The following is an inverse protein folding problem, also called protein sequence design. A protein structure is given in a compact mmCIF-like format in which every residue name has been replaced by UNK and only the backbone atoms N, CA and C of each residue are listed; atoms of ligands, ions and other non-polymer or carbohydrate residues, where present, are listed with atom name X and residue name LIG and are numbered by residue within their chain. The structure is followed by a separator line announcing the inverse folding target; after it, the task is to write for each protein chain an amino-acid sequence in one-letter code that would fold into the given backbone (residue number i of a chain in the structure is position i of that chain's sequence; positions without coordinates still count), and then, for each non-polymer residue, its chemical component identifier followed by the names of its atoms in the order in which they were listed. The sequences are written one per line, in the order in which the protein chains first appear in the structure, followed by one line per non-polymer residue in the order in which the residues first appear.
data_IF_759011194898
#
_entry.id   IF_759011194898
#
_cell.length_a   1.000
_cell.length_b   1.000
_cell.length_c   1.000
_cell.angle_alpha   90.00
_cell.angle_beta   90.00
_cell.angle_gamma   90.00
#
_symmetry.space_group_name_H-M   'P 1'
#
loop_
_entity.id
_entity.type
_entity.pdbx_description
1 polymer ?
#
# COMPACT_ATOMS: atom_id res chain seq x y z
N UNK A 1 -12.22 -1.90 28.03
CA UNK A 1 -11.12 -2.33 26.66
C UNK A 1 -10.41 -1.19 26.28
N UNK A 2 -9.04 -1.13 27.22
CA UNK A 2 -8.36 -0.06 26.93
C UNK A 2 -7.79 -0.23 25.55
N UNK A 3 -8.21 0.57 24.71
CA UNK A 3 -7.42 0.93 23.47
C UNK A 3 -5.89 1.16 23.27
N UNK A 4 -5.42 0.24 23.05
CA UNK A 4 -3.89 0.34 22.69
C UNK A 4 -3.59 1.33 21.93
N UNK A 5 -3.21 2.61 22.76
CA UNK A 5 -3.08 3.97 22.11
C UNK A 5 -1.86 3.95 20.94
N UNK A 6 -2.23 4.69 19.80
CA UNK A 6 -1.67 5.22 19.04
C UNK A 6 -0.41 5.49 19.17
N UNK A 7 0.75 5.10 19.06
CA UNK A 7 2.13 5.81 19.36
C UNK A 7 2.69 5.29 18.66
N UNK A 8 3.43 7.10 17.76
CA UNK A 8 4.21 6.97 16.32
C UNK A 8 5.80 5.94 16.72
N UNK A 9 6.02 6.25 17.90
CA UNK A 9 7.74 5.50 18.72
C UNK A 9 7.30 4.24 18.74
N UNK A 10 6.34 3.52 18.83
CA UNK A 10 6.45 2.09 19.02
C UNK A 10 6.03 1.37 17.65
N UNK A 11 5.81 2.38 16.35
CA UNK A 11 6.32 1.15 14.60
C UNK A 11 7.86 1.06 14.60
N UNK A 12 7.76 -0.34 14.14
CA UNK A 12 9.04 -0.95 14.06
C UNK A 12 8.86 -1.55 12.80
N UNK A 13 7.84 -1.00 11.94
CA UNK A 13 7.30 -1.86 10.76
C UNK A 13 6.61 -1.12 10.00
N UNK A 14 6.84 -0.53 8.60
CA UNK A 14 6.16 -0.05 7.59
C UNK A 14 5.98 -0.73 6.69
N UNK A 15 4.43 -0.90 6.07
CA UNK A 15 4.13 -1.55 4.52
C UNK A 15 4.42 -0.74 4.09
N UNK A 16 5.08 -0.55 2.52
CA UNK A 16 4.04 0.28 1.48
C UNK A 16 3.51 -0.21 0.66
N UNK A 17 2.14 0.11 0.33
CA UNK A 17 1.08 -0.49 -0.71
C UNK A 17 1.16 0.52 -1.35
N UNK A 18 1.21 -0.10 -2.95
CA UNK A 18 1.12 0.71 -4.14
C UNK A 18 0.05 0.11 -4.45
N UNK A 19 -0.96 1.12 -4.85
CA UNK A 19 -2.56 0.78 -5.44
C UNK A 19 -2.85 1.68 -6.76
N UNK A 20 -2.88 1.36 -7.98
CA UNK A 20 -2.86 1.91 -8.97
C UNK A 20 -2.04 1.81 -10.20
N UNK A 21 -1.33 2.09 -10.91
CA UNK A 21 -0.25 2.04 -12.17
C UNK A 21 0.94 3.29 -11.76
N UNK A 22 2.26 2.33 -11.15
CA UNK A 22 3.37 3.65 -10.99
C UNK A 22 3.95 2.84 -12.14
N UNK A 23 3.97 1.81 -13.19
CA UNK A 23 4.99 1.36 -13.25
C UNK A 23 4.35 1.55 -15.44
N UNK A 24 5.09 2.57 -16.01
CA UNK A 24 4.71 2.62 -17.23
C UNK A 24 4.73 1.29 -18.43
N UNK A 25 5.65 0.45 -18.23
CA UNK A 25 6.07 -0.54 -18.90
C UNK A 25 4.80 -1.69 -18.16
N UNK A 26 4.55 -1.43 -16.91
CA UNK A 26 3.56 -2.57 -16.21
C UNK A 26 2.58 -2.07 -15.70
N UNK A 27 1.22 -2.31 -16.78
CA UNK A 27 0.14 -1.59 -15.83
C UNK A 27 -0.12 -2.58 -15.53
N UNK A 28 -0.82 -2.61 -14.21
CA UNK A 28 -1.66 -3.18 -13.30
C UNK A 28 -2.81 -3.54 -14.06
N UNK A 29 -3.52 -4.58 -14.42
CA UNK A 29 -4.62 -4.88 -14.28
C UNK A 29 -5.56 -4.93 -13.23
N UNK A 30 -6.97 -4.63 -13.27
CA UNK A 30 -8.26 -4.39 -12.24
C UNK A 30 -7.69 -5.58 -11.03
N UNK A 31 -7.65 -6.28 -11.59
CA UNK A 31 -7.85 -7.37 -10.35
C UNK A 31 -6.35 -7.43 -9.44
N UNK A 32 -5.15 -7.10 -10.40
CA UNK A 32 -3.92 -6.64 -9.17
C UNK A 32 -4.05 -5.40 -8.34
N UNK A 33 -4.85 -4.62 -9.12
CA UNK A 33 -5.37 -3.38 -8.37
C UNK A 33 -5.94 -3.38 -7.05
N UNK A 34 -7.39 -4.18 -7.67
CA UNK A 34 -8.29 -5.17 -6.51
C UNK A 34 -7.13 -5.43 -4.98
N UNK A 35 -6.52 -6.48 -5.38
CA UNK A 35 -5.37 -7.37 -4.74
C UNK A 35 -4.87 -6.29 -3.85
N UNK A 36 -4.20 -4.72 -4.46
CA UNK A 36 -3.34 -3.93 -3.56
C UNK A 36 -4.17 -3.74 -2.59
N UNK A 37 -5.84 -3.10 -2.98
CA UNK A 37 -6.69 -2.71 -2.11
C UNK A 37 -6.66 -3.45 -0.85
N UNK A 38 -7.56 -4.74 -1.35
CA UNK A 38 -7.57 -6.16 -0.43
C UNK A 38 -6.26 -6.36 0.71
N UNK A 39 -4.99 -5.66 0.27
CA UNK A 39 -4.04 -5.74 1.36
C UNK A 39 -3.97 -4.66 2.12
N UNK A 40 -4.72 -3.31 1.55
CA UNK A 40 -4.56 -2.11 2.38
C UNK A 40 -6.08 -2.56 3.73
N UNK A 41 -7.18 -2.68 2.94
CA UNK A 41 -7.75 -3.47 3.75
C UNK A 41 -7.49 -4.30 4.61
N UNK A 42 -7.02 -5.29 4.39
CA UNK A 42 -6.60 -6.63 5.31
C UNK A 42 -5.28 -5.67 6.68
N UNK A 43 -4.49 -4.86 6.11
CA UNK A 43 -3.77 -4.13 7.22
C UNK A 43 -4.18 -3.38 8.21
N UNK A 44 -5.47 -2.60 7.81
CA UNK A 44 -6.53 -1.46 8.38
C UNK A 44 -7.37 -2.28 9.13
N UNK A 45 -7.74 -3.30 9.27
CA UNK A 45 -9.22 -4.32 9.73
C UNK A 45 -8.66 -5.45 9.94
N UNK A 46 -7.69 -6.44 10.22
CA UNK A 46 -7.71 -7.30 10.14
C UNK A 46 -6.28 -7.43 11.71
N UNK A 47 -5.53 -8.35 12.38
CA UNK A 47 -4.98 -8.60 13.25
C UNK A 47 -3.43 -9.54 12.98
N UNK A 48 -2.56 -8.47 13.27
CA UNK A 48 -2.50 -7.18 14.48
C UNK A 48 -3.05 -5.76 13.38
N UNK A 49 -3.77 -5.30 13.80
CA UNK A 49 -4.26 -3.70 13.25
C UNK A 49 -2.98 -3.14 13.03
N UNK A 50 -2.71 -2.40 12.09
CA UNK A 50 -1.92 -1.77 11.39
C UNK A 50 -2.48 -0.15 11.00
N UNK A 51 -1.84 0.98 11.51
CA UNK A 51 -2.40 2.52 11.48
C UNK A 51 -1.99 3.02 9.99
N UNK A 52 -2.87 3.92 9.41
CA UNK A 52 -2.28 4.49 8.39
C UNK A 52 -1.25 5.57 8.83
N UNK A 53 -0.04 5.38 8.35
CA UNK A 53 0.55 6.67 8.62
C UNK A 53 0.78 7.80 7.44
N UNK A 54 1.15 7.40 6.43
CA UNK A 54 0.72 8.42 5.38
C UNK A 54 -0.27 8.26 4.28
N UNK A 55 -0.89 8.48 3.21
CA UNK A 55 -1.26 7.95 1.88
C UNK A 55 -0.42 9.04 1.14
N UNK A 56 1.12 8.79 -0.09
CA UNK A 56 0.86 9.39 -0.97
C UNK A 56 0.01 9.71 -1.98
N UNK A 57 -0.58 10.44 -2.83
CA UNK A 57 -0.87 10.78 -4.56
C UNK A 57 -0.33 10.92 -5.59
N UNK A 58 -0.02 10.42 -6.71
CA UNK A 58 0.91 10.65 -7.33
C UNK A 58 0.66 10.56 -8.98
N UNK A 59 0.69 11.45 -9.46
CA UNK A 59 0.55 11.61 -11.05
C UNK A 59 1.52 11.62 -12.00
N UNK A 60 1.39 10.90 -13.06
CA UNK A 60 3.08 11.10 -13.84
C UNK A 60 2.22 11.03 -15.57
N UNK A 61 2.71 11.91 -16.33
CA UNK A 61 2.40 12.03 -18.24
C UNK A 61 4.25 10.99 -18.02
N UNK A 62 3.68 9.81 -18.76
CA UNK A 62 5.14 9.46 -19.51
C UNK A 62 4.92 9.49 -21.00
N UNK A 63 6.11 9.98 -21.60
CA UNK A 63 5.91 9.75 -23.29
C UNK A 63 6.80 8.62 -23.61
N UNK A 64 6.31 7.80 -24.24
CA UNK A 64 7.14 6.40 -24.71
C UNK A 64 6.51 6.14 -26.78
N UNK A 65 7.87 6.59 -26.93
CA UNK A 65 7.62 7.10 -28.43
C UNK A 65 6.72 7.92 -28.80
N UNK A 66 5.43 7.51 -29.79
CA UNK A 66 4.71 8.86 -29.34
C UNK A 66 3.01 7.92 -29.04
N UNK A 67 3.21 7.18 -27.98
CA UNK A 67 2.14 6.98 -26.79
C UNK A 67 2.47 7.70 -25.79
N UNK A 68 0.81 8.51 -25.51
CA UNK A 68 1.32 8.61 -23.56
C UNK A 68 0.51 7.76 -22.80
N UNK A 69 1.52 7.60 -21.93
CA UNK A 69 0.81 6.63 -20.93
C UNK A 69 0.62 7.86 -19.79
N UNK A 70 -0.58 7.93 -19.04
CA UNK A 70 -0.73 8.03 -17.60
C UNK A 70 -0.65 7.28 -16.73
N UNK A 71 0.20 7.76 -15.40
CA UNK A 71 0.48 6.79 -14.60
C UNK A 71 -0.67 7.28 -13.49
N UNK A 72 -1.27 6.69 -12.39
CA UNK A 72 -2.08 7.32 -11.09
C UNK A 72 -2.11 6.16 -10.20
N UNK A 73 -1.38 6.60 -9.22
CA UNK A 73 -1.30 5.36 -7.65
C UNK A 73 -1.27 6.18 -6.79
N UNK A 74 -1.94 5.85 -5.55
CA UNK A 74 -1.78 6.26 -4.42
C UNK A 74 -0.42 5.10 -3.69
N UNK A 75 0.21 5.59 -2.73
CA UNK A 75 1.01 4.63 -2.15
C UNK A 75 0.49 4.72 -0.84
N UNK A 76 -0.15 3.70 -0.15
CA UNK A 76 -0.75 3.23 1.36
C UNK A 76 0.56 2.78 2.29
N UNK A 77 0.86 4.24 3.03
CA UNK A 77 2.05 3.69 4.50
C UNK A 77 1.68 3.16 6.11
N UNK A 78 1.32 1.90 6.07
CA UNK A 78 0.55 1.29 7.66
C UNK A 78 1.77 0.81 8.25
N UNK A 79 1.81 1.27 9.15
CA UNK A 79 2.71 1.34 10.70
C UNK A 79 1.91 0.12 10.74
N UNK A 80 3.04 -0.54 11.66
CA UNK A 80 3.01 -1.57 12.99
C UNK A 80 3.92 -2.01 13.80
N UNK A 81 3.27 -2.12 15.28
CA UNK A 81 4.25 -2.29 15.98
C UNK A 81 5.47 -3.64 15.55
N UNK A 82 5.08 -4.28 15.00
CA UNK A 82 5.45 -6.19 14.70
C UNK A 82 5.03 -6.19 13.30
N UNK A 83 6.12 -7.18 12.52
CA UNK A 83 5.93 -7.09 11.31
C UNK A 83 4.49 -8.26 11.34
N UNK A 84 3.21 -7.96 10.79
CA UNK A 84 2.19 -9.33 10.84
C UNK A 84 2.76 -10.28 9.90
N UNK A 85 2.20 -11.36 10.47
CA UNK A 85 2.63 -13.09 9.47
C UNK A 85 2.34 -13.08 8.11
N UNK A 86 0.86 -12.61 7.84
CA UNK A 86 0.67 -12.41 6.65
C UNK A 86 0.97 -11.81 5.77
N UNK A 87 1.86 -11.19 6.31
CA UNK A 87 2.89 -10.29 5.23
C UNK A 87 3.83 -10.62 4.29
N UNK A 88 4.13 -12.41 4.82
CA UNK A 88 5.52 -13.46 4.59
C UNK A 88 4.94 -13.54 3.20
N UNK A 89 3.15 -14.10 3.22
CA UNK A 89 2.95 -14.63 2.11
C UNK A 89 2.40 -13.88 1.04
N UNK A 90 2.52 -12.42 1.16
CA UNK A 90 1.92 -11.81 -0.20
C UNK A 90 3.09 -11.21 -0.85
N UNK A 91 4.29 -12.11 -0.13
CA UNK A 91 5.19 -11.11 -0.86
C UNK A 91 6.40 -12.18 -1.31
N UNK A 92 6.00 -13.56 -1.89
CA UNK A 92 6.24 -14.80 -1.70
C UNK A 92 5.51 -14.73 -3.28
#
# INVERSE_FOLDING_TARGET
MSGSQFQLTSMRFIKRIVVGNDNPQAMRTEAEVGQAMDLVNRCLSGSPRGYLLNVEKSFGLYNIGEHQIVLQYAVYHVGFERKPLFLDEADG
#
